data_IF_575930653659
#
_entry.id   IF_575930653659
#
_cell.length_a   1.000
_cell.length_b   1.000
_cell.length_c   1.000
_cell.angle_alpha   90.00
_cell.angle_beta   90.00
_cell.angle_gamma   90.00
#
_symmetry.space_group_name_H-M   'P 1'
#
loop_
_entity.id
_entity.type
_entity.pdbx_description
1 polymer ?
#
# COMPACT_ATOMS: atom_id res chain seq x y z
N UNK A 1 7.48 -11.08 -12.72
CA UNK A 1 7.49 -11.17 -14.34
C UNK A 1 7.22 -12.47 -14.86
N UNK A 2 7.66 -13.31 -14.94
CA UNK A 2 7.64 -14.73 -15.53
C UNK A 2 6.27 -15.29 -15.14
N UNK A 3 6.73 -15.29 -13.45
CA UNK A 3 4.99 -15.71 -12.87
C UNK A 3 4.18 -15.80 -13.57
N UNK A 4 4.05 -14.41 -14.23
CA UNK A 4 2.50 -13.88 -14.19
C UNK A 4 2.31 -13.91 -15.98
N UNK A 5 3.58 -14.03 -16.60
CA UNK A 5 3.16 -14.45 -18.07
C UNK A 5 3.13 -16.15 -17.80
N UNK A 6 3.70 -16.92 -17.31
CA UNK A 6 2.76 -18.17 -16.88
C UNK A 6 1.56 -18.51 -16.58
N UNK A 7 1.06 -18.09 -15.65
CA UNK A 7 -0.21 -17.98 -14.99
C UNK A 7 -1.42 -17.24 -14.72
N UNK A 8 -1.07 -16.15 -15.79
CA UNK A 8 -2.03 -14.87 -16.16
C UNK A 8 -1.64 -14.73 -17.62
N UNK A 9 -2.95 -13.64 -18.34
CA UNK A 9 -2.91 -13.02 -19.74
C UNK A 9 -2.81 -11.88 -19.26
N UNK A 10 -2.19 -11.58 -18.26
CA UNK A 10 -1.79 -9.55 -17.60
C UNK A 10 -0.48 -9.59 -18.14
N UNK A 11 -0.89 -8.52 -19.64
CA UNK A 11 0.19 -7.95 -20.39
C UNK A 11 1.35 -7.24 -19.54
N UNK A 12 2.23 -7.88 -19.97
CA UNK A 12 4.16 -7.79 -18.96
C UNK A 12 4.68 -8.02 -20.08
N UNK A 13 5.71 -6.55 -19.91
CA UNK A 13 6.73 -6.79 -21.17
C UNK A 13 7.78 -8.51 -21.01
N UNK A 14 7.98 -8.76 -22.12
CA UNK A 14 8.97 -9.76 -21.47
C UNK A 14 10.53 -9.12 -21.39
N UNK A 15 11.25 -10.21 -20.71
CA UNK A 15 12.26 -9.98 -20.09
C UNK A 15 13.72 -10.57 -21.36
N UNK A 16 14.20 -9.54 -21.90
CA UNK A 16 15.29 -9.70 -22.51
C UNK A 16 16.38 -9.95 -22.01
N UNK A 17 16.43 -9.75 -21.19
CA UNK A 17 18.16 -9.77 -20.67
C UNK A 17 17.66 -9.25 -19.21
N UNK A 18 18.88 -9.61 -18.11
CA UNK A 18 19.13 -8.59 -16.99
C UNK A 18 19.84 -9.43 -16.56
N UNK A 19 20.76 -8.68 -15.49
CA UNK A 19 22.10 -8.80 -14.73
C UNK A 19 21.79 -8.68 -13.05
N UNK A 20 21.77 -9.02 -12.45
CA UNK A 20 21.84 -8.87 -10.88
C UNK A 20 22.97 -8.81 -10.33
N UNK A 21 24.18 -9.14 -10.97
CA UNK A 21 25.20 -8.57 -10.43
C UNK A 21 25.40 -7.33 -9.74
N UNK A 22 25.97 -7.62 -8.39
CA UNK A 22 26.18 -5.99 -7.25
C UNK A 22 27.48 -6.26 -7.14
N UNK A 23 28.59 -5.36 -8.69
CA UNK A 23 29.80 -5.03 -8.48
C UNK A 23 29.97 -3.52 -8.37
N UNK A 24 31.04 -3.12 -8.23
CA UNK A 24 31.08 -1.27 -8.40
C UNK A 24 31.03 -0.84 -9.41
N UNK A 25 30.89 -0.94 -10.85
CA UNK A 25 30.07 -0.45 -11.56
C UNK A 25 28.53 -0.34 -11.75
N UNK A 26 28.50 0.87 -12.35
CA UNK A 26 26.71 1.34 -12.23
C UNK A 26 25.66 0.54 -13.08
N UNK A 27 26.70 0.22 -14.11
CA UNK A 27 25.45 -1.12 -14.89
C UNK A 27 25.57 -2.32 -14.71
N UNK A 28 26.04 -2.98 -13.42
CA UNK A 28 26.30 -4.34 -13.20
C UNK A 28 24.60 -4.67 -13.09
N UNK A 29 23.76 -3.93 -12.34
CA UNK A 29 22.80 -4.82 -12.48
C UNK A 29 21.37 -4.04 -13.38
N UNK A 30 20.81 -4.38 -14.13
CA UNK A 30 19.70 -4.00 -15.06
C UNK A 30 18.99 -5.32 -15.73
N UNK A 31 18.06 -4.73 -15.94
CA UNK A 31 16.52 -5.67 -16.83
C UNK A 31 16.32 -5.03 -18.27
N UNK A 32 16.35 -5.40 -19.33
CA UNK A 32 16.04 -5.21 -21.02
C UNK A 32 14.70 -5.64 -20.77
N UNK A 33 13.83 -4.90 -21.35
CA UNK A 33 12.26 -5.38 -21.75
C UNK A 33 12.00 -5.00 -22.64
N UNK A 34 10.88 -5.94 -23.27
CA UNK A 34 10.20 -5.59 -24.87
C UNK A 34 9.54 -4.31 -24.76
N UNK A 35 9.64 -3.51 -25.48
CA UNK A 35 9.06 -1.63 -26.10
C UNK A 35 7.58 -2.18 -26.33
N UNK A 36 7.08 -1.94 -25.66
CA UNK A 36 5.32 -1.60 -25.04
C UNK A 36 4.96 -0.22 -26.04
N UNK A 37 4.57 -0.61 -27.43
CA UNK A 37 4.11 0.51 -28.22
C UNK A 37 2.63 0.78 -27.51
N UNK A 38 2.99 1.98 -26.98
CA UNK A 38 1.56 2.63 -26.49
C UNK A 38 1.97 3.53 -25.80
N UNK A 39 0.45 4.76 -25.03
CA UNK A 39 0.76 5.55 -24.61
C UNK A 39 0.88 5.18 -22.77
N UNK A 40 1.77 5.97 -22.18
CA UNK A 40 1.76 5.87 -20.70
C UNK A 40 0.28 6.74 -20.10
N UNK A 41 -0.51 5.68 -19.52
CA UNK A 41 -1.63 5.83 -18.54
C UNK A 41 -1.51 7.35 -18.00
N UNK A 42 -1.94 8.67 -17.79
CA UNK A 42 -1.42 9.48 -16.74
C UNK A 42 -2.56 10.04 -15.72
N UNK A 43 -2.84 10.26 -14.44
CA UNK A 43 -3.74 10.90 -13.33
C UNK A 43 -4.71 12.20 -14.36
N UNK A 44 -4.32 12.85 -15.39
CA UNK A 44 -5.15 13.96 -16.24
C UNK A 44 -5.46 13.19 -17.05
N UNK A 45 -5.69 11.94 -17.78
CA UNK A 45 -6.62 11.30 -18.30
C UNK A 45 -7.31 10.71 -17.94
N UNK A 46 -7.40 9.93 -17.01
CA UNK A 46 -8.23 9.35 -16.34
C UNK A 46 -9.25 9.74 -15.54
N UNK A 47 -8.96 11.57 -15.10
CA UNK A 47 -9.36 12.64 -15.34
C UNK A 47 -10.72 13.16 -15.83
N UNK A 48 -10.05 13.01 -17.14
CA UNK A 48 -10.87 13.38 -18.39
C UNK A 48 -11.65 12.08 -19.20
N UNK A 49 -11.25 10.99 -18.46
CA UNK A 49 -12.16 9.87 -19.63
C UNK A 49 -13.98 9.98 -19.71
N UNK A 50 -14.02 9.80 -20.91
CA UNK A 50 -15.39 9.81 -21.28
C UNK A 50 -15.84 8.33 -20.95
N UNK A 51 -17.38 7.98 -20.80
CA UNK A 51 -17.89 7.02 -20.04
C UNK A 51 -17.55 5.79 -21.07
N UNK A 52 -17.32 5.46 -22.44
CA UNK A 52 -16.93 4.78 -23.09
C UNK A 52 -15.24 4.06 -23.01
N UNK A 53 -14.22 5.01 -22.38
CA UNK A 53 -13.13 5.05 -22.52
C UNK A 53 -12.57 4.45 -21.23
N UNK A 54 -13.47 4.95 -19.97
CA UNK A 54 -13.68 4.55 -18.80
C UNK A 54 -13.87 3.01 -18.65
N UNK A 55 -15.29 3.01 -19.10
CA UNK A 55 -15.54 1.51 -19.44
C UNK A 55 -14.65 0.73 -19.87
N UNK A 56 -14.01 0.68 -21.18
CA UNK A 56 -12.62 0.57 -21.61
C UNK A 56 -11.37 -0.33 -20.75
N UNK A 57 -10.93 1.02 -19.73
CA UNK A 57 -9.90 1.46 -18.87
C UNK A 57 -10.64 -0.07 -18.11
N UNK A 58 -11.45 0.31 -17.17
CA UNK A 58 -12.21 -0.50 -16.09
C UNK A 58 -11.97 -2.04 -16.84
N UNK A 59 -12.57 -2.19 -17.37
CA UNK A 59 -12.75 -3.73 -18.20
C UNK A 59 -11.18 -4.17 -17.86
N UNK A 60 -10.34 -3.47 -18.80
CA UNK A 60 -8.59 -4.11 -18.66
C UNK A 60 -8.15 -4.34 -17.20
N UNK A 61 -8.28 -3.07 -16.43
CA UNK A 61 -8.10 -3.33 -14.98
C UNK A 61 -9.13 -4.45 -14.19
N UNK A 62 -9.94 -4.58 -14.79
CA UNK A 62 -10.22 -5.67 -13.44
C UNK A 62 -9.75 -6.76 -14.04
N UNK A 63 -9.56 -7.12 -15.25
CA UNK A 63 -9.18 -8.37 -15.76
C UNK A 63 -7.51 -8.58 -14.88
N UNK A 64 -7.16 -7.77 -14.74
CA UNK A 64 -5.73 -7.49 -14.21
C UNK A 64 -6.15 -7.92 -12.74
N UNK A 65 -6.51 -7.28 -11.77
CA UNK A 65 -6.84 -7.70 -10.85
C UNK A 65 -7.48 -9.02 -10.39
N UNK A 66 -8.90 -9.36 -11.05
CA UNK A 66 -9.13 -10.92 -10.88
C UNK A 66 -8.32 -11.79 -10.62
N UNK A 67 -7.43 -11.95 -12.04
CA UNK A 67 -6.23 -12.83 -12.40
C UNK A 67 -5.08 -12.57 -11.18
N UNK A 68 -4.59 -11.72 -10.56
CA UNK A 68 -4.26 -11.57 -9.30
C UNK A 68 -4.71 -11.73 -8.33
N UNK A 69 -5.85 -11.33 -8.21
CA UNK A 69 -6.74 -12.41 -6.47
C UNK A 69 -6.83 -13.77 -6.60
N UNK A 70 -6.56 -15.02 -7.88
CA UNK A 70 -6.30 -16.15 -7.76
C UNK A 70 -4.64 -16.66 -8.03
N UNK A 71 -3.98 -15.86 -7.97
CA UNK A 71 -2.77 -16.22 -7.83
C UNK A 71 -2.62 -16.63 -6.25
N UNK A 72 -2.65 -17.40 -5.74
CA UNK A 72 -2.90 -17.90 -4.44
C UNK A 72 -1.37 -18.92 -3.85
N UNK A 73 -0.72 -17.99 -2.86
CA UNK A 73 0.87 -19.14 -2.28
C UNK A 73 0.77 -19.41 -1.30
N UNK A 74 1.89 -19.58 -0.57
CA UNK A 74 1.59 -20.96 0.67
C UNK A 74 2.05 -19.99 1.68
N UNK A 75 2.70 -18.96 1.78
CA UNK A 75 3.04 -17.33 2.78
C UNK A 75 3.66 -16.50 1.93
N UNK A 76 3.57 -14.90 2.59
CA UNK A 76 3.98 -13.82 2.18
C UNK A 76 5.64 -13.43 2.41
N UNK A 77 5.73 -13.06 1.16
CA UNK A 77 7.15 -12.57 0.87
C UNK A 77 7.22 -11.90 -0.19
N UNK A 78 8.40 -11.89 -0.91
CA UNK A 78 8.82 -11.75 -2.45
C UNK A 78 8.73 -12.72 -3.18
N UNK A 79 8.76 -13.38 -4.09
CA UNK A 79 8.60 -13.93 -5.29
C UNK A 79 9.89 -14.09 -5.60
N UNK A 80 10.78 -15.74 -5.86
CA UNK A 80 11.80 -15.79 -5.75
C UNK A 80 11.24 -17.00 -6.86
N UNK A 81 12.31 -16.89 -7.68
CA UNK A 81 12.34 -18.27 -9.24
C UNK A 81 13.11 -19.54 -8.35
N UNK A 82 12.34 -20.80 -8.81
CA UNK A 82 13.26 -21.87 -7.83
C UNK A 82 14.44 -22.54 -8.68
N UNK A 83 15.93 -22.01 -7.92
CA UNK A 83 16.99 -23.16 -8.68
C UNK A 83 16.55 -24.65 -10.00
N UNK A 84 15.84 -25.01 -9.10
CA UNK A 84 15.80 -26.70 -9.70
C UNK A 84 14.78 -27.06 -10.28
N UNK A 85 13.93 -25.97 -11.11
CA UNK A 85 12.70 -26.66 -11.72
C UNK A 85 11.71 -25.49 -12.06
N UNK A 86 11.30 -25.09 -13.46
CA UNK A 86 10.01 -23.93 -13.64
C UNK A 86 8.84 -23.81 -12.49
N UNK A 87 9.15 -22.93 -11.43
CA UNK A 87 8.54 -22.70 -10.34
C UNK A 87 8.91 -21.55 -9.74
N UNK A 88 8.22 -20.77 -9.01
CA UNK A 88 8.30 -19.66 -7.98
C UNK A 88 7.51 -20.08 -6.66
N UNK A 89 8.69 -19.75 -5.89
CA UNK A 89 8.03 -19.99 -3.86
C UNK A 89 8.35 -18.35 -3.89
N UNK A 90 7.90 -18.39 -2.50
CA UNK A 90 7.95 -17.17 -1.46
C UNK A 90 9.13 -17.14 -0.78
N UNK A 91 10.28 -16.05 -1.48
CA UNK A 91 10.88 -15.90 -0.39
C UNK A 91 11.23 -14.80 0.64
N UNK A 92 12.10 -14.31 1.76
CA UNK A 92 11.96 -13.73 2.77
C UNK A 92 11.67 -12.65 2.10
N UNK A 93 10.78 -11.53 3.39
CA UNK A 93 10.98 -10.25 3.90
C UNK A 93 9.60 -9.78 2.56
N UNK A 94 8.94 -8.95 2.63
CA UNK A 94 8.42 -8.23 1.68
C UNK A 94 9.11 -6.94 1.46
N UNK A 95 9.13 -6.36 0.44
CA UNK A 95 9.60 -5.40 0.05
C UNK A 95 8.73 -3.97 -0.14
N UNK A 96 8.38 -2.90 0.01
CA UNK A 96 7.43 -2.13 0.20
C UNK A 96 8.21 -0.47 -0.22
N UNK A 97 7.67 0.13 -0.88
CA UNK A 97 7.99 1.26 -1.33
C UNK A 97 8.79 2.37 -0.09
N UNK A 98 7.79 2.14 1.55
CA UNK A 98 7.39 2.47 2.05
C UNK A 98 8.97 2.36 3.17
N UNK A 99 8.87 0.88 3.08
CA UNK A 99 10.31 0.52 4.04
C UNK A 99 11.66 0.63 3.40
N UNK A 100 11.56 0.72 2.25
CA UNK A 100 12.88 1.38 1.09
C UNK A 100 13.32 2.52 1.70
N UNK A 101 12.31 3.41 1.64
CA UNK A 101 12.20 4.57 2.11
C UNK A 101 12.81 5.32 3.77
N UNK A 102 12.12 4.12 4.62
CA UNK A 102 12.88 4.61 6.08
C UNK A 102 14.06 3.65 6.14
N UNK A 103 14.45 2.94 5.17
CA UNK A 103 15.84 2.39 5.21
C UNK A 103 16.87 3.15 4.93
N UNK A 104 16.50 4.17 3.72
CA UNK A 104 17.11 5.31 3.17
C UNK A 104 17.39 6.01 4.03
N UNK A 105 16.64 6.60 5.08
CA UNK A 105 16.48 7.46 5.76
C UNK A 105 17.18 7.16 7.22
N UNK A 106 17.68 5.97 7.10
CA UNK A 106 18.45 5.25 8.37
C UNK A 106 17.55 4.90 10.15
N UNK A 107 15.76 4.46 9.24
CA UNK A 107 15.15 4.10 10.33
C UNK A 107 15.28 2.85 10.73
N UNK A 108 16.04 1.70 9.89
CA UNK A 108 16.47 0.57 10.07
C UNK A 108 14.52 -0.50 10.10
N UNK A 109 13.78 -0.34 9.21
CA UNK A 109 12.76 -1.21 9.76
C UNK A 109 13.28 -2.54 8.81
N UNK A 110 14.57 -2.87 8.73
CA UNK A 110 14.94 -4.48 8.84
C UNK A 110 14.79 -4.99 9.64
N UNK A 111 15.57 -4.41 10.64
CA UNK A 111 15.75 -5.07 11.89
C UNK A 111 14.84 -5.13 12.58
N UNK A 112 13.30 -4.70 12.47
CA UNK A 112 11.66 -4.95 12.96
C UNK A 112 11.47 -5.68 12.06
N UNK A 113 11.86 -6.10 10.37
CA UNK A 113 10.84 -7.42 9.74
C UNK A 113 11.87 -8.70 10.36
N UNK A 114 12.94 -8.46 11.24
CA UNK A 114 13.64 -9.97 11.52
C UNK A 114 13.32 -10.00 12.52
N UNK A 115 12.68 -9.51 13.38
CA UNK A 115 12.24 -10.35 14.62
C UNK A 115 10.74 -10.54 14.52
N UNK A 116 10.05 -10.46 13.43
CA UNK A 116 9.02 -10.53 12.92
C UNK A 116 8.76 -12.19 11.96
N UNK A 117 9.78 -12.60 11.05
CA UNK A 117 10.07 -13.79 10.29
C UNK A 117 10.28 -15.07 10.97
N UNK A 118 9.94 -16.01 10.92
CA UNK A 118 10.34 -17.19 11.42
C UNK A 118 12.18 -17.70 10.62
N UNK A 119 12.36 -18.90 10.87
CA UNK A 119 14.03 -19.31 11.03
C UNK A 119 14.14 -19.23 9.04
N UNK A 120 13.58 -19.61 8.41
CA UNK A 120 13.48 -19.47 7.22
C UNK A 120 12.74 -18.35 6.77
N UNK A 121 12.59 -17.35 7.71
CA UNK A 121 12.63 -15.58 6.91
C UNK A 121 11.37 -15.51 6.24
N UNK A 122 10.16 -16.52 6.00
CA UNK A 122 8.73 -16.44 5.88
C UNK A 122 7.91 -16.31 6.59
N UNK A 123 6.11 -15.16 6.19
CA UNK A 123 5.31 -15.35 7.32
C UNK A 123 4.10 -16.09 6.42
N UNK A 124 3.50 -16.56 7.72
CA UNK A 124 2.18 -17.34 7.42
C UNK A 124 1.12 -16.80 7.87
N UNK A 125 1.29 -15.61 8.32
CA UNK A 125 0.13 -14.89 9.19
C UNK A 125 -0.44 -13.74 9.09
N UNK A 126 -1.33 -13.26 8.45
CA UNK A 126 -2.10 -11.97 8.38
C UNK A 126 -2.07 -11.15 9.62
N UNK A 127 -2.12 -11.56 10.63
CA UNK A 127 -1.67 -10.86 11.99
C UNK A 127 -0.40 -10.06 12.26
N UNK A 128 0.65 -11.53 12.00
CA UNK A 128 2.06 -11.43 12.31
C UNK A 128 2.59 -10.38 10.82
N UNK A 129 2.11 -10.16 9.75
CA UNK A 129 2.25 -9.55 8.60
C UNK A 129 1.72 -8.03 9.01
N UNK A 130 0.37 -7.80 9.81
CA UNK A 130 -0.14 -6.50 10.16
C UNK A 130 0.64 -5.66 11.52
N UNK A 131 0.89 -6.84 12.22
CA UNK A 131 1.44 -6.11 13.64
C UNK A 131 3.08 -5.94 13.35
N UNK A 132 3.75 -6.74 11.98
CA UNK A 132 5.45 -6.15 11.54
C UNK A 132 5.32 -4.68 10.91
N UNK A 133 4.02 -4.39 10.28
CA UNK A 133 3.57 -2.95 9.44
C UNK A 133 3.44 -1.93 10.89
N UNK A 134 2.47 -2.02 11.90
CA UNK A 134 2.19 -1.42 12.96
C UNK A 134 3.90 -1.58 13.75
N UNK A 135 4.61 -2.09 13.80
CA UNK A 135 6.12 -1.61 14.67
C UNK A 135 6.97 -1.01 13.59
N UNK A 136 7.04 -1.76 12.47
CA UNK A 136 7.57 -0.82 11.51
C UNK A 136 7.12 0.66 11.25
N UNK A 137 5.93 1.25 11.30
CA UNK A 137 5.28 2.31 11.02
C UNK A 137 5.52 3.14 12.57
N UNK A 138 5.47 2.17 13.97
CA UNK A 138 5.84 3.07 15.24
C UNK A 138 7.39 3.27 15.42
N UNK A 139 8.21 2.46 14.54
CA UNK A 139 9.24 2.65 14.66
C UNK A 139 9.88 3.97 14.08
N UNK A 140 9.15 4.11 12.46
CA UNK A 140 9.52 5.37 11.78
C UNK A 140 8.75 6.44 12.64
N UNK A 141 7.48 6.44 13.46
CA UNK A 141 7.11 7.53 13.98
C UNK A 141 8.37 8.09 15.14
N UNK A 142 8.86 7.08 15.80
CA UNK A 142 9.52 6.92 16.90
C UNK A 142 11.09 7.71 16.54
N UNK A 143 11.33 7.54 15.64
CA UNK A 143 12.96 7.42 15.44
C UNK A 143 12.40 8.60 14.01
N UNK A 144 11.78 9.13 13.47
CA UNK A 144 11.44 10.17 12.56
C UNK A 144 11.88 11.85 13.31
N UNK A 145 12.50 12.82 12.95
CA UNK A 145 13.07 13.82 13.71
C UNK A 145 11.69 14.83 13.27
N UNK A 146 10.86 14.41 11.71
CA UNK A 146 9.93 15.18 11.67
C UNK A 146 8.50 14.48 11.08
N UNK A 147 8.36 13.71 12.43
CA UNK A 147 6.99 12.90 12.23
C UNK A 147 5.93 13.80 12.21
N UNK A 148 5.85 14.80 13.43
CA UNK A 148 4.66 15.71 13.70
C UNK A 148 4.99 17.20 13.75
N UNK A 149 4.05 17.28 13.00
CA UNK A 149 4.13 18.97 13.13
C UNK A 149 3.89 19.57 14.67
N UNK A 150 4.53 21.30 14.71
CA UNK A 150 4.59 21.78 16.19
C UNK A 150 3.24 22.02 16.64
N UNK A 151 3.00 21.62 17.90
CA UNK A 151 1.55 21.57 18.87
C UNK A 151 0.85 19.90 18.39
N UNK A 152 0.89 19.43 17.55
CA UNK A 152 0.58 18.15 17.42
C UNK A 152 1.47 16.92 18.24
N UNK A 153 1.91 17.19 18.81
CA UNK A 153 2.79 15.57 19.35
C UNK A 153 1.92 14.78 20.03
N UNK A 154 1.00 15.55 20.94
CA UNK A 154 0.16 14.54 21.71
C UNK A 154 -0.87 13.82 20.60
N UNK A 155 -1.19 14.69 19.72
CA UNK A 155 -2.68 14.41 18.74
C UNK A 155 -2.05 13.25 18.12
N UNK A 156 -0.56 13.14 17.60
CA UNK A 156 -0.04 12.11 17.02
C UNK A 156 0.17 10.29 17.90
N UNK A 157 0.96 10.57 18.88
CA UNK A 157 0.97 9.78 19.76
C UNK A 157 -0.50 9.28 20.20
N UNK A 158 -1.52 9.39 20.24
CA UNK A 158 -3.08 9.13 20.32
C UNK A 158 -3.37 8.76 18.59
N UNK A 159 -3.48 9.41 18.12
CA UNK A 159 -3.92 8.60 16.46
C UNK A 159 -3.02 7.58 17.00
N UNK A 160 -1.77 7.27 16.35
CA UNK A 160 -1.10 5.79 16.24
C UNK A 160 -1.79 5.14 17.60
N UNK A 161 -1.95 5.58 18.50
CA UNK A 161 -3.03 4.02 19.60
C UNK A 161 -4.31 3.91 18.95
N UNK A 162 -4.57 4.88 18.20
CA UNK A 162 -6.23 4.54 17.71
C UNK A 162 -6.50 4.13 16.80
N UNK A 163 -4.98 4.16 15.91
CA UNK A 163 -5.33 2.87 14.42
C UNK A 163 -4.32 1.74 15.09
N UNK A 164 -3.40 1.71 15.66
CA UNK A 164 -2.99 0.18 16.52
C UNK A 164 -4.34 -0.54 16.98
N UNK A 165 -4.88 0.06 17.95
CA UNK A 165 -6.39 -0.77 18.42
C UNK A 165 -7.53 -1.12 17.14
N UNK A 166 -7.44 -0.21 16.04
CA UNK A 166 -8.25 -0.39 15.30
C UNK A 166 -7.65 -1.46 14.22
N UNK A 167 -6.42 -1.30 13.77
CA UNK A 167 -5.53 -2.15 13.22
C UNK A 167 -5.94 -4.04 13.57
N UNK A 168 -5.67 -3.86 14.78
CA UNK A 168 -6.02 -4.99 16.07
C UNK A 168 -7.57 -5.54 15.40
N UNK A 169 -8.60 -5.33 15.53
CA UNK A 169 -9.73 -5.43 15.02
C UNK A 169 -10.29 -5.81 13.96
N UNK A 170 -9.24 -5.05 12.63
CA UNK A 170 -9.68 -5.03 11.38
C UNK A 170 -9.30 -6.24 10.90
N UNK A 171 -8.06 -7.11 11.55
CA UNK A 171 -7.43 -8.00 11.17
C UNK A 171 -8.63 -9.33 11.17
N UNK A 172 -9.42 -10.27 10.05
CA UNK A 172 -10.45 -11.52 10.13
C UNK A 172 -9.07 -12.64 10.67
N UNK A 173 -9.47 -12.99 11.98
CA UNK A 173 -8.76 -14.18 12.18
C UNK A 173 -8.92 -15.23 11.39
N UNK A 174 -10.46 -15.30 10.67
CA UNK A 174 -10.62 -16.40 9.45
C UNK A 174 -9.69 -16.48 8.70
N UNK A 175 -9.02 -15.49 7.96
CA UNK A 175 -7.93 -15.30 7.48
C UNK A 175 -6.59 -15.38 7.83
N UNK A 176 -6.10 -15.56 8.73
CA UNK A 176 -5.10 -15.16 9.52
C UNK A 176 -3.87 -16.36 8.08
N UNK A 177 -4.29 -17.86 8.16
CA UNK A 177 -3.73 -18.21 7.57
C UNK A 177 -3.65 -18.53 5.97
N UNK A 178 -4.31 -17.39 5.64
CA UNK A 178 -4.75 -16.86 3.91
C UNK A 178 -5.97 -17.03 2.79
N UNK A 179 -6.14 -16.82 2.59
CA UNK A 179 -5.37 -17.21 0.93
C UNK A 179 -4.25 -15.63 1.07
N UNK A 180 -3.05 -15.97 0.96
CA UNK A 180 -2.10 -15.54 0.67
C UNK A 180 -1.83 -14.84 -1.52
N UNK A 181 -1.91 -13.58 -1.95
CA UNK A 181 -2.06 -13.24 -3.06
C UNK A 181 -1.47 -12.35 -3.31
N UNK A 182 -0.57 -12.35 -4.46
CA UNK A 182 0.12 -11.55 -5.57
C UNK A 182 -0.41 -9.97 -5.63
N UNK A 183 0.38 -8.98 -4.83
CA UNK A 183 -0.10 -7.93 -5.14
C UNK A 183 1.16 -7.24 -6.19
N UNK A 184 1.07 -6.05 -7.00
CA UNK A 184 2.12 -5.32 -7.81
C UNK A 184 2.97 -4.41 -6.71
N UNK A 185 2.41 -4.12 -5.94
CA UNK A 185 3.31 -2.95 -5.25
C UNK A 185 3.07 -1.62 -5.09
N UNK A 186 2.74 -1.36 -6.53
CA UNK A 186 3.02 -0.07 -6.68
C UNK A 186 2.07 0.31 -8.27
N UNK A 187 0.85 -0.23 -7.94
CA UNK A 187 -0.36 -0.18 -9.72
C UNK A 187 -1.13 1.41 -9.50
N UNK A 188 -0.09 2.19 -10.33
CA UNK A 188 -0.69 3.39 -10.34
C UNK A 188 -0.61 3.83 -12.06
N UNK A 189 -1.30 4.87 -12.35
CA UNK A 189 -1.49 5.29 -13.57
C UNK A 189 0.40 4.73 -14.26
N UNK A 190 0.86 5.75 -14.32
CA UNK A 190 2.00 5.68 -14.45
C UNK A 190 2.98 4.63 -14.97
N UNK A 191 2.63 3.42 -14.63
CA UNK A 191 2.85 2.03 -14.79
C UNK A 191 1.96 0.95 -15.24
N UNK A 192 1.13 1.81 -16.10
CA UNK A 192 0.16 1.49 -17.13
C UNK A 192 0.16 1.80 -18.60
N UNK A 193 0.33 1.03 -19.47
CA UNK A 193 0.35 1.56 -21.12
C UNK A 193 -0.73 1.21 -21.52
N UNK A 194 -1.46 2.23 -22.06
CA UNK A 194 -2.66 2.04 -23.20
C UNK A 194 -3.06 1.73 -24.48
N UNK A 195 -3.48 1.08 -25.15
CA UNK A 195 -3.85 2.09 -26.66
C UNK A 195 -4.59 3.20 -26.82
N UNK A 196 -5.09 3.60 -28.06
CA UNK A 196 -5.82 4.24 -28.59
C UNK A 196 -7.60 4.48 -27.90
N UNK A 197 -7.70 3.29 -27.80
CA UNK A 197 -8.81 2.69 -27.20
C UNK A 197 -8.66 2.97 -25.36
N UNK A 198 -8.01 2.98 -25.04
CA UNK A 198 -8.00 3.02 -23.74
C UNK A 198 -7.96 1.66 -22.84
N UNK A 199 -7.79 0.73 -23.71
CA UNK A 199 -7.35 -0.50 -23.19
C UNK A 199 -5.85 -0.59 -22.57
N UNK A 200 -5.63 -1.46 -21.57
CA UNK A 200 -3.94 -1.80 -20.99
C UNK A 200 -3.47 -2.82 -22.66
N UNK A 201 -2.58 -2.41 -22.52
CA UNK A 201 -2.05 -3.08 -23.12
C UNK A 201 -0.19 -3.67 -22.37
N UNK A 202 0.03 -2.59 -21.46
CA UNK A 202 1.46 -3.13 -20.60
C UNK A 202 1.49 -3.06 -19.25
N UNK A 203 1.42 -3.88 -18.12
CA UNK A 203 1.91 -3.76 -17.15
C UNK A 203 3.18 -3.57 -16.54
N UNK A 204 3.75 -2.50 -16.13
CA UNK A 204 5.03 -1.77 -16.04
C UNK A 204 5.33 -1.98 -14.33
N UNK A 205 6.79 -2.03 -14.13
CA UNK A 205 7.19 -1.78 -13.03
C UNK A 205 6.91 -2.86 -11.84
N UNK A 206 7.25 -4.45 -11.80
CA UNK A 206 6.46 -5.24 -10.74
C UNK A 206 8.05 -5.35 -9.59
N UNK A 207 8.98 -4.04 -9.63
CA UNK A 207 9.86 -3.83 -8.41
C UNK A 207 9.29 -4.16 -6.98
N UNK A 208 8.24 -4.04 -6.72
CA UNK A 208 7.98 -3.97 -5.59
C UNK A 208 6.61 -5.10 -5.11
N UNK A 209 6.80 -6.11 -6.22
CA UNK A 209 5.44 -6.78 -6.03
C UNK A 209 5.97 -8.25 -5.12
N UNK A 210 4.84 -8.71 -4.62
CA UNK A 210 5.24 -9.62 -3.01
C UNK A 210 3.72 -9.75 -3.27
N UNK A 211 4.05 -11.45 -1.98
CA UNK A 211 2.34 -11.88 -1.66
C UNK A 211 3.01 -11.45 -0.04
N UNK A 212 1.36 -10.80 -0.26
CA UNK A 212 0.68 -10.43 1.15
C UNK A 212 -0.62 -11.32 1.24
N UNK A 213 -1.40 -10.91 2.77
CA UNK A 213 -2.89 -11.37 2.90
C UNK A 213 -3.70 -10.70 2.16
N UNK A 214 -4.78 -12.14 1.70
CA UNK A 214 -5.68 -10.88 0.79
C UNK A 214 -6.27 -9.51 1.57
N UNK A 215 -6.21 -9.30 2.92
CA UNK A 215 -6.79 -8.27 2.98
C UNK A 215 -5.90 -7.20 2.69
N UNK A 216 -4.70 -7.11 2.26
CA UNK A 216 -4.26 -6.11 1.57
C UNK A 216 -4.09 -6.36 0.47
N UNK A 217 -5.35 -6.94 -0.19
CA UNK A 217 -5.35 -7.19 -1.51
C UNK A 217 -6.71 -6.01 -2.14
N UNK A 218 -6.55 -4.94 -2.35
CA UNK A 218 -7.32 -3.63 -2.19
C UNK A 218 -7.70 -3.08 -3.91
N UNK A 219 -8.98 -2.68 -3.99
CA UNK A 219 -9.27 -1.82 -5.11
C UNK A 219 -8.63 -0.63 -5.46
N UNK A 220 -8.03 -0.59 -6.54
CA UNK A 220 -7.35 0.79 -7.21
C UNK A 220 -8.01 1.64 -6.52
N UNK A 221 -7.90 2.48 -5.60
CA UNK A 221 -8.22 3.85 -4.53
C UNK A 221 -7.83 5.15 -6.42
N UNK A 222 -6.89 5.11 -6.62
CA UNK A 222 -6.75 6.19 -7.29
C UNK A 222 -7.68 6.37 -8.68
N UNK A 223 -8.54 5.81 -9.05
CA UNK A 223 -9.47 5.81 -9.92
C UNK A 223 -10.42 6.84 -9.55
N UNK A 224 -10.56 6.64 -8.25
CA UNK A 224 -10.91 8.31 -7.77
C UNK A 224 -10.61 9.79 -8.17
N UNK A 225 -9.36 9.74 -8.59
CA UNK A 225 -8.82 10.95 -8.75
C UNK A 225 -8.18 11.38 -7.48
N UNK A 226 -8.48 10.94 -6.10
CA UNK A 226 -8.26 11.12 -4.88
C UNK A 226 -6.92 10.60 -4.37
N UNK A 227 -5.92 11.64 -3.48
CA UNK A 227 -5.20 11.08 -2.60
C UNK A 227 -5.78 9.66 -1.31
N UNK A 228 -5.14 8.82 -0.81
CA UNK A 228 -5.95 8.20 0.43
C UNK A 228 -5.79 8.94 1.48
N UNK A 229 -4.89 9.99 1.80
CA UNK A 229 -5.28 11.01 2.46
C UNK A 229 -6.75 11.47 2.52
N UNK A 230 -7.03 12.06 1.60
CA UNK A 230 -8.20 12.59 1.05
C UNK A 230 -9.27 11.61 0.91
N UNK A 231 -9.31 10.30 0.68
CA UNK A 231 -10.30 9.33 1.09
C UNK A 231 -10.43 9.12 2.28
N UNK A 232 -9.32 9.08 3.44
CA UNK A 232 -9.27 8.98 4.90
C UNK A 232 -10.64 9.70 5.51
N UNK A 233 -11.14 10.42 4.54
CA UNK A 233 -12.42 11.67 5.37
C UNK A 233 -13.74 10.66 5.22
N UNK A 234 -14.74 10.80 5.88
CA UNK A 234 -15.31 10.03 5.68
C UNK A 234 -16.67 10.30 4.58
N UNK A 235 -17.08 11.57 4.35
CA UNK A 235 -17.97 11.68 3.25
C UNK A 235 -17.63 11.36 2.24
N UNK A 236 -16.16 11.84 1.53
CA UNK A 236 -14.96 11.27 0.81
C UNK A 236 -15.16 10.19 0.43
N UNK A 237 -14.97 8.79 1.09
CA UNK A 237 -14.91 7.73 1.09
C UNK A 237 -16.50 7.05 0.78
N UNK A 238 -17.26 7.75 1.52
CA UNK A 238 -18.82 7.37 0.68
C UNK A 238 -19.21 8.24 -0.72
N UNK A 239 -18.42 8.74 -1.06
CA UNK A 239 -18.58 9.16 -1.99
C UNK A 239 -17.48 8.41 -3.43
N UNK A 240 -16.60 7.94 -2.70
CA UNK A 240 -16.03 7.00 -3.75
C UNK A 240 -17.01 5.55 -3.85
N UNK A 241 -17.38 5.39 -2.66
CA UNK A 241 -17.85 3.69 -2.66
C UNK A 241 -19.30 4.05 -3.53
N UNK A 242 -20.09 5.28 -3.94
CA UNK A 242 -21.19 5.59 -4.65
C UNK A 242 -20.83 5.48 -6.05
N UNK A 243 -19.65 5.82 -6.19
CA UNK A 243 -18.93 6.80 -7.92
C UNK A 243 -18.53 5.77 -8.48
N UNK A 244 -17.39 6.18 -8.38
CA UNK A 244 -15.82 5.29 -9.44
C UNK A 244 -15.91 4.04 -8.49
N UNK A 245 -16.28 4.00 -7.50
CA UNK A 245 -16.37 2.24 -6.79
C UNK A 245 -16.67 1.66 -7.57
N UNK A 246 -18.30 2.07 -7.37
CA UNK A 246 -19.82 1.37 -7.69
C UNK A 246 -19.63 1.22 -9.29
N UNK A 247 -19.04 2.13 -10.09
CA UNK A 247 -19.31 2.31 -11.52
C UNK A 247 -17.78 0.66 -11.80
N UNK A 248 -16.95 0.60 -11.13
CA UNK A 248 -16.06 -0.33 -11.11
C UNK A 248 -16.12 -1.58 -10.98
N UNK A 249 -16.24 -1.39 -9.51
CA UNK A 249 -17.38 -2.86 -8.48
C UNK A 249 -18.25 -3.51 -10.10
N UNK A 250 -19.41 -3.23 -10.24
CA UNK A 250 -20.22 -3.49 -11.77
C UNK A 250 -19.33 -3.88 -12.83
N UNK A 251 -18.35 -2.94 -13.20
CA UNK A 251 -17.48 -3.98 -14.44
C UNK A 251 -16.52 -5.25 -13.89
N UNK A 252 -16.42 -5.18 -12.82
CA UNK A 252 -15.36 -6.63 -12.07
C UNK A 252 -16.58 -7.60 -12.13
N UNK A 253 -17.32 -7.15 -11.38
CA UNK A 253 -18.44 -8.15 -10.81
C UNK A 253 -18.81 -9.17 -12.68
N UNK A 254 -18.99 -8.20 -13.52
CA UNK A 254 -19.47 -8.54 -14.45
C UNK A 254 -18.51 -9.19 -15.61
N UNK A 255 -17.30 -8.81 -15.29
CA UNK A 255 -15.82 -9.71 -16.08
C UNK A 255 -15.44 -10.94 -14.92
N UNK A 256 -15.98 -10.82 -13.75
CA UNK A 256 -15.83 -11.80 -13.48
C UNK A 256 -16.53 -13.22 -13.51
N UNK A 257 -17.54 -12.74 -13.63
CA UNK A 257 -18.92 -14.01 -14.17
C UNK A 257 -18.87 -14.13 -15.01
N UNK A 258 -18.36 -13.58 -16.13
CA UNK A 258 -17.56 -13.72 -17.73
C UNK A 258 -16.57 -14.89 -17.56
N UNK A 259 -15.59 -14.25 -16.94
CA UNK A 259 -14.39 -15.12 -17.10
C UNK A 259 -13.97 -16.26 -16.30
N UNK A 260 -14.69 -16.55 -15.14
CA UNK A 260 -14.70 -17.79 -13.63
C UNK A 260 -16.28 -17.94 -13.68
N UNK A 261 -17.39 -17.32 -13.78
CA UNK A 261 -18.78 -17.80 -13.71
C UNK A 261 -18.51 -17.82 -12.00
N UNK A 262 -17.61 -16.68 -11.45
CA UNK A 262 -18.26 -16.65 -9.70
C UNK A 262 -18.20 -15.05 -9.74
N UNK A 263 -18.17 -14.96 -8.05
CA UNK A 263 -18.12 -13.23 -7.64
C UNK A 263 -16.96 -13.02 -6.75
N UNK A 264 -15.86 -13.97 -6.15
CA UNK A 264 -14.96 -13.92 -5.90
C UNK A 264 -14.57 -12.40 -5.18
N UNK A 265 -13.74 -11.86 -6.52
CA UNK A 265 -13.15 -10.84 -5.91
C UNK A 265 -14.40 -9.70 -5.85
N UNK A 266 -15.55 -9.59 -6.43
CA UNK A 266 -15.87 -8.66 -6.58
C UNK A 266 -16.83 -8.31 -5.03
N UNK A 267 -17.33 -9.80 -4.58
CA UNK A 267 -18.30 -10.00 -3.11
C UNK A 267 -16.70 -9.50 -2.34
N UNK A 268 -15.71 -9.97 -2.20
CA UNK A 268 -14.97 -9.36 -0.84
C UNK A 268 -14.81 -8.16 -0.94
N UNK A 269 -14.20 -7.56 -1.73
CA UNK A 269 -14.64 -6.22 -1.95
C UNK A 269 -15.48 -5.16 -1.90
N UNK A 270 -16.43 -5.53 -2.51
CA UNK A 270 -17.78 -5.00 -1.93
C UNK A 270 -18.21 -5.00 -0.35
N UNK A 271 -17.70 -6.08 0.28
CA UNK A 271 -18.08 -6.33 2.04
C UNK A 271 -17.23 -5.49 2.44
N UNK A 272 -15.90 -5.54 2.63
CA UNK A 272 -14.67 -4.62 3.32
C UNK A 272 -14.72 -3.37 2.82
N UNK A 273 -15.53 -3.06 1.44
CA UNK A 273 -15.11 -1.56 0.93
C UNK A 273 -16.17 -0.36 2.28
N UNK A 274 -17.52 -1.21 2.69
CA UNK A 274 -18.63 -0.93 3.31
C UNK A 274 -17.26 -0.60 5.05
N UNK A 275 -16.66 -0.69 5.13
CA UNK A 275 -16.15 -0.38 6.67
C UNK A 275 -14.69 0.43 6.16
N UNK A 276 -15.01 1.00 5.28
CA UNK A 276 -13.34 1.23 4.98
C UNK A 276 -12.54 0.81 4.63
N UNK A 277 -12.12 -0.32 4.84
CA UNK A 277 -11.07 -1.97 5.07
C UNK A 277 -9.95 -1.47 4.36
N UNK A 278 -10.42 -1.13 2.68
CA UNK A 278 -8.59 -0.46 1.84
C UNK A 278 -7.81 0.46 2.46
N UNK A 279 -8.15 1.30 3.42
CA UNK A 279 -7.65 2.71 3.91
C UNK A 279 -7.36 2.01 5.18
N UNK A 280 -7.30 1.07 5.35
CA UNK A 280 -6.62 0.65 6.76
C UNK A 280 -5.58 -0.18 6.32
N UNK A 281 -5.92 -1.02 5.17
CA UNK A 281 -4.68 -2.11 4.62
C UNK A 281 -3.45 -0.66 3.61
N UNK A 282 -4.04 0.19 3.47
CA UNK A 282 -3.12 0.99 2.94
C UNK A 282 -2.54 1.98 3.94
N UNK A 283 -3.07 2.50 4.66
CA UNK A 283 -2.21 3.16 6.01
C UNK A 283 -1.00 2.03 7.13
N UNK A 284 -1.76 0.57 6.55
CA UNK A 284 -0.68 0.00 7.54
C UNK A 284 0.84 -0.12 6.14
N UNK A 285 0.56 0.28 5.07
CA UNK A 285 2.04 0.06 4.27
C UNK A 285 2.17 1.44 4.06
N UNK A 286 1.72 3.06 4.46
CA UNK A 286 2.10 4.09 4.86
C UNK A 286 2.47 4.32 5.93
N UNK A 287 3.25 4.59 6.85
CA UNK A 287 3.44 4.89 8.58
C UNK A 287 2.66 5.98 8.51
N UNK A 288 2.92 7.34 7.35
CA UNK A 288 1.83 8.60 7.81
C UNK A 288 0.81 8.49 7.40
N UNK A 289 0.54 7.86 6.89
CA UNK A 289 -1.49 7.44 6.30
C UNK A 289 -1.84 6.77 7.68
N UNK A 290 -1.24 6.27 8.87
CA UNK A 290 -2.07 5.77 9.77
C UNK A 290 -2.49 7.13 10.32
N UNK A 291 -1.71 7.84 10.69
CA UNK A 291 -1.78 9.26 11.68
C UNK A 291 -3.51 10.03 10.93
N UNK A 292 -3.21 10.05 9.50
CA UNK A 292 -4.28 10.87 8.61
C UNK A 292 -5.95 9.96 8.84
N UNK A 293 -5.56 8.86 8.89
CA UNK A 293 -6.76 7.61 8.76
C UNK A 293 -7.20 7.53 10.31
N UNK A 294 -6.43 7.65 11.19
CA UNK A 294 -6.62 7.84 12.48
C UNK A 294 -7.95 9.40 12.84
N UNK A 295 -7.36 10.66 12.24
CA UNK A 295 -7.78 11.55 12.61
C UNK A 295 -8.95 12.17 11.76
N UNK A 296 -8.78 11.37 10.67
CA UNK A 296 -10.13 11.89 9.20
C UNK A 296 -11.04 11.06 9.35
N UNK A 297 -10.97 9.79 9.71
CA UNK A 297 -11.81 8.12 9.84
C UNK A 297 -12.79 8.12 11.18
N UNK A 298 -10.94 7.64 12.28
CA UNK A 298 -11.81 7.08 13.29
C UNK A 298 -12.26 8.70 14.08
N UNK A 299 -11.48 9.50 14.63
CA UNK A 299 -12.17 10.85 15.26
C UNK A 299 -12.99 11.79 14.30
N UNK A 300 -13.12 11.51 12.81
CA UNK A 300 -13.95 12.55 12.19
C UNK A 300 -13.51 13.47 11.75
N UNK A 301 -12.16 13.81 12.08
CA UNK A 301 -11.56 15.51 12.12
C UNK A 301 -12.50 15.86 12.91
N UNK A 302 -13.38 15.50 14.22
CA UNK A 302 -13.60 16.66 15.29
C UNK A 302 -12.27 16.90 16.00
N UNK A 303 -11.92 18.37 15.90
CA UNK A 303 -11.19 18.47 16.97
C UNK A 303 -11.21 18.92 18.45
N UNK A 304 -12.56 19.17 18.81
CA UNK A 304 -12.97 19.51 20.24
C UNK A 304 -13.28 18.18 20.28
N UNK A 305 -14.04 17.15 20.49
CA UNK A 305 -14.66 16.13 20.83
C UNK A 305 -13.19 14.87 21.20
N UNK A 306 -11.89 15.46 20.44
CA UNK A 306 -10.70 14.63 20.40
C UNK A 306 -9.63 15.56 21.07
N UNK A 307 -10.09 16.83 21.81
CA UNK A 307 -9.41 17.36 22.48
C UNK A 307 -9.30 16.52 24.51
N UNK A 308 -10.37 16.61 24.81
CA UNK A 308 -10.41 15.62 26.44
C UNK A 308 -9.99 14.23 25.93
N UNK A 309 -10.08 13.61 25.14
CA UNK A 309 -9.73 12.27 25.15
C UNK A 309 -8.52 12.03 24.87
N UNK A 310 -7.91 12.86 24.27
CA UNK A 310 -6.01 13.07 23.80
C UNK A 310 -5.69 13.20 25.29
N UNK A 311 -6.15 14.43 26.18
CA UNK A 311 -5.94 14.86 27.46
C UNK A 311 -5.85 13.57 28.22
N UNK A 312 -6.91 13.15 28.17
CA UNK A 312 -7.15 11.81 28.69
C UNK A 312 -6.46 11.04 28.86
N UNK A 313 -5.97 10.42 27.73
CA UNK A 313 -5.06 8.82 27.23
C UNK A 313 -3.69 9.65 27.37
N UNK A 314 -2.95 11.01 27.34
CA UNK A 314 -2.16 11.37 27.57
C UNK A 314 -1.58 11.36 29.09
N UNK A 315 -2.39 11.97 29.83
CA UNK A 315 -2.69 11.92 31.44
C UNK A 315 -2.69 10.75 32.19
N UNK A 316 -2.90 9.66 31.75
CA UNK A 316 -3.05 8.50 32.29
C UNK A 316 -2.02 7.14 32.46
N UNK A 317 -0.91 8.26 31.10
CA UNK A 317 0.78 7.26 31.19
C UNK A 317 1.30 8.89 30.84
N UNK A 318 2.75 8.46 32.05
CA UNK A 318 3.73 9.48 31.80
C UNK A 318 4.60 9.15 30.77
N UNK A 319 4.88 8.34 30.50
CA UNK A 319 5.68 7.42 28.90
C UNK A 319 5.32 8.27 27.94
N UNK A 320 3.44 8.29 27.70
CA UNK A 320 2.61 8.79 26.33
C UNK A 320 3.63 10.17 26.49
N UNK A 321 3.25 11.10 27.43
CA UNK A 321 3.68 12.42 27.74
C UNK A 321 4.55 12.40 26.85
N UNK A 322 5.79 11.83 27.99
CA UNK A 322 7.06 11.67 27.70
C UNK A 322 7.74 11.48 26.13
N UNK A 323 6.63 10.78 25.37
CA UNK A 323 7.15 10.81 23.79
C UNK A 323 6.41 11.50 23.14
N UNK A 324 4.95 12.19 22.99
CA UNK A 324 4.93 13.71 23.04
C UNK A 324 5.76 14.52 22.93
N UNK A 325 6.33 14.98 23.46
CA UNK A 325 7.15 16.11 24.50
C UNK A 325 8.32 15.75 23.24
N UNK A 326 8.59 14.77 23.54
CA UNK A 326 10.17 14.51 22.60
C UNK A 326 9.71 14.55 21.61
N UNK A 327 8.88 14.08 20.89
CA UNK A 327 8.28 14.55 19.22
C UNK A 327 7.76 16.12 19.24
N UNK A 328 7.48 16.84 20.20
CA UNK A 328 7.29 18.09 19.95
C UNK A 328 8.97 19.11 19.99
N UNK A 329 10.08 18.43 20.76
CA UNK A 329 11.02 19.28 20.50
C UNK A 329 12.11 18.55 19.68
N UNK A 330 11.62 17.58 18.87
CA UNK A 330 12.23 17.05 17.23
C UNK A 330 11.55 17.95 16.09
N UNK A 331 10.67 18.14 16.40
CA UNK A 331 9.97 18.94 15.25
C UNK A 331 10.49 20.40 15.64
N UNK A 332 10.14 20.85 16.50
CA UNK A 332 10.79 22.23 16.91
C UNK A 332 12.33 22.23 16.57
N UNK A 333 13.56 21.57 16.65
CA UNK A 333 14.42 21.28 16.36
C UNK A 333 14.58 21.51 14.84
N UNK A 334 13.46 20.40 13.96
CA UNK A 334 13.87 20.08 12.71
C UNK A 334 13.62 21.60 11.94
N UNK A 335 12.90 21.93 12.18
CA UNK A 335 11.80 23.82 11.47
C UNK A 335 13.04 24.55 11.48
N UNK A 336 14.06 24.65 13.05
CA UNK A 336 14.94 26.17 13.09
C UNK A 336 15.85 25.29 12.01
N UNK A 337 16.37 23.89 11.85
CA UNK A 337 17.65 23.49 11.14
C UNK A 337 17.23 24.02 9.86
N UNK A 338 16.30 23.43 9.17
CA UNK A 338 15.33 23.53 7.78
C UNK A 338 15.66 25.26 7.74
N UNK A 339 14.88 26.29 8.25
CA UNK A 339 14.94 27.65 8.09
C UNK A 339 16.35 27.68 8.18
N UNK A 340 17.56 27.61 8.38
CA UNK A 340 18.90 28.05 8.48
C UNK A 340 19.28 27.50 7.08
N UNK A 341 19.24 25.82 6.30
CA UNK A 341 19.29 25.81 5.35
C UNK A 341 18.99 26.97 4.41
N UNK A 342 17.25 26.78 4.66
CA UNK A 342 16.74 28.02 3.24
C UNK A 342 17.65 29.32 3.50
N UNK A 343 17.84 30.04 4.19
CA UNK A 343 18.62 31.26 4.37
C UNK A 343 19.82 31.30 3.77
N UNK A 344 20.22 30.16 3.81
CA UNK A 344 21.92 29.85 2.60
C UNK A 344 21.59 29.55 1.81
N UNK A 345 21.09 29.01 1.41
CA UNK A 345 20.23 29.17 -0.13
C UNK A 345 19.45 30.18 -1.18
N UNK A 346 19.45 31.36 -0.19
CA UNK A 346 19.16 32.77 -1.07
C UNK A 346 20.19 33.78 -0.52
#
# INVERSE_FOLDING_TARGET
>A
MRCLEENTTIPVPKILAYSEDVNSDPLSTFVILDYVDGTMLSSTQVEKLNSQEREQLYTSLADIYIQLRRLEFPSIGRLEQTQSSHGFQVGQKAATIDINMQQLEGLDPFAVQDAHSDDRGCMQSATAYANMLLDIGYNAFFKSRNAVEIGMGRDAVYHHYLFYQHAKQWIDPALDNGPFVLVHGDLHPSNLMVNDKMRIIGVLDWEWSRVVPVQFFVPPLWISGRTTVQLAGHNTWQLFLITSFKEFLSVTESRELYMFGNTLLSREWAERSTRAEPLVANALENWTDMDWFAYRYLSRGDKEAAKESIKTFIDEDPLRRLVAEMKERDASAYHKEFAKRLNRLS
#
